data_IF_600000912554
#
_entry.id   IF_600000912554
#
_cell.length_a   1.000
_cell.length_b   1.000
_cell.length_c   1.000
_cell.angle_alpha   90.00
_cell.angle_beta   90.00
_cell.angle_gamma   90.00
#
_symmetry.space_group_name_H-M   'P 1'
#
loop_
_entity.id
_entity.type
_entity.pdbx_description
1 polymer ?
#
# COMPACT_ATOMS: atom_id res chain seq x y z
N UNK A 1 11.59 2.45 2.08
CA UNK A 1 10.18 2.16 1.60
C UNK A 1 9.31 2.38 3.04
N UNK A 2 8.17 3.12 2.61
CA UNK A 2 7.65 3.26 4.14
C UNK A 2 6.86 2.06 4.88
N UNK A 3 6.60 1.95 5.67
CA UNK A 3 6.09 0.75 6.53
C UNK A 3 4.84 1.68 7.49
N UNK A 4 3.51 0.53 7.23
CA UNK A 4 2.63 1.36 7.70
C UNK A 4 1.78 0.36 8.66
N UNK A 5 1.75 0.51 9.77
CA UNK A 5 0.88 0.27 10.87
C UNK A 5 -0.53 0.71 10.96
N UNK A 6 -1.35 -0.63 10.97
CA UNK A 6 -2.82 -0.33 11.08
C UNK A 6 -3.19 -0.77 12.94
N UNK A 7 -3.11 0.23 13.71
CA UNK A 7 -3.59 -0.46 15.17
C UNK A 7 -5.03 -0.91 15.16
N UNK A 8 -4.91 -1.91 16.18
CA UNK A 8 -5.84 -3.00 16.41
C UNK A 8 -7.31 -2.19 16.83
N UNK A 9 -8.69 -2.43 16.35
CA UNK A 9 -9.70 -2.53 16.64
C UNK A 9 -9.94 -2.59 18.08
N UNK A 10 -9.98 -1.61 18.68
CA UNK A 10 -10.81 -2.55 20.71
C UNK A 10 -9.55 -2.63 21.41
N UNK A 11 -10.22 -2.88 22.50
CA UNK A 11 -9.77 -2.98 23.67
C UNK A 11 -8.40 -4.54 23.84
N UNK A 12 -8.12 -4.60 22.59
CA UNK A 12 -7.44 -5.76 22.99
C UNK A 12 -5.91 -5.22 23.50
N UNK A 13 -5.97 -5.03 24.75
CA UNK A 13 -4.06 -5.26 25.52
C UNK A 13 -3.07 -5.71 24.86
N UNK A 14 -3.01 -7.07 24.39
CA UNK A 14 -1.72 -7.81 23.64
C UNK A 14 -1.62 -7.48 22.94
N UNK A 15 -2.63 -6.79 21.68
CA UNK A 15 -2.30 -6.55 20.55
C UNK A 15 -1.68 -5.22 20.19
N UNK A 16 -1.87 -4.28 21.29
CA UNK A 16 -1.37 -2.72 21.59
C UNK A 16 -0.41 -3.30 21.74
N UNK A 17 0.03 -3.73 22.97
CA UNK A 17 1.48 -4.09 23.59
C UNK A 17 2.64 -4.48 22.19
N UNK A 18 1.91 -5.86 21.31
CA UNK A 18 2.68 -5.89 20.46
C UNK A 18 2.90 -5.01 19.11
N UNK A 19 1.90 -4.44 18.88
CA UNK A 19 2.18 -2.94 17.88
C UNK A 19 3.27 -1.88 18.44
N UNK A 20 2.92 -1.47 19.53
CA UNK A 20 3.80 -0.78 20.73
C UNK A 20 5.69 -1.12 20.69
N UNK A 21 5.66 -2.47 20.67
CA UNK A 21 6.80 -2.88 20.86
C UNK A 21 8.17 -3.13 19.31
N UNK A 22 6.54 -3.25 18.36
CA UNK A 22 7.14 -3.60 17.27
C UNK A 22 7.47 -2.07 16.24
N UNK A 23 6.44 -0.66 16.56
CA UNK A 23 7.14 -0.07 16.58
C UNK A 23 7.98 0.53 16.93
N UNK A 24 8.13 0.29 18.08
CA UNK A 24 9.76 0.98 18.98
C UNK A 24 10.76 0.05 18.21
N UNK A 25 10.86 -1.32 18.09
CA UNK A 25 11.44 -2.09 17.36
C UNK A 25 11.97 -1.38 15.67
N UNK A 26 10.91 -0.87 14.92
CA UNK A 26 11.01 -0.04 13.45
C UNK A 26 11.58 1.31 13.57
N UNK A 27 11.34 1.70 14.59
CA UNK A 27 11.95 3.01 14.83
C UNK A 27 13.76 3.02 15.07
N UNK A 28 13.64 2.28 16.08
CA UNK A 28 15.16 1.65 16.22
C UNK A 28 16.09 1.19 14.78
N UNK A 29 15.58 0.57 14.64
CA UNK A 29 16.32 0.05 12.83
C UNK A 29 15.78 0.80 11.84
N UNK A 30 16.93 1.94 11.54
CA UNK A 30 16.41 3.07 10.69
C UNK A 30 16.15 2.63 9.33
N UNK A 31 16.18 1.47 8.72
CA UNK A 31 15.74 0.86 7.82
C UNK A 31 14.54 1.29 7.40
N UNK A 32 13.77 1.56 8.14
CA UNK A 32 11.85 2.10 7.82
C UNK A 32 11.60 3.14 8.24
N UNK A 33 10.57 4.15 7.47
CA UNK A 33 9.76 4.96 7.18
C UNK A 33 8.69 4.60 7.84
N UNK A 34 8.62 4.44 9.48
CA UNK A 34 7.74 4.22 10.02
C UNK A 34 6.12 4.90 10.22
N UNK A 35 4.90 4.72 9.81
CA UNK A 35 3.75 5.45 9.82
C UNK A 35 2.51 5.18 10.30
N UNK A 36 2.24 5.16 11.71
CA UNK A 36 0.97 4.52 12.13
C UNK A 36 -0.33 5.46 11.57
N UNK A 37 -1.04 4.32 11.53
CA UNK A 37 -2.82 4.80 11.75
C UNK A 37 -3.67 3.95 11.98
N UNK A 38 -4.76 5.03 12.35
CA UNK A 38 -5.67 3.71 13.31
C UNK A 38 -6.47 2.57 12.59
N UNK A 39 -6.97 2.10 13.32
CA UNK A 39 -7.68 1.13 12.84
C UNK A 39 -8.26 0.92 11.35
N UNK A 40 -8.05 0.34 10.38
CA UNK A 40 -8.45 0.47 9.18
C UNK A 40 -9.92 0.11 8.61
N UNK A 41 -10.83 -0.45 9.45
CA UNK A 41 -12.10 -0.88 9.24
C UNK A 41 -12.71 0.61 9.70
N UNK A 42 -12.07 1.54 10.45
CA UNK A 42 -13.23 2.87 10.95
C UNK A 42 -12.37 4.06 10.32
N UNK A 43 -11.34 3.93 9.20
CA UNK A 43 -10.80 4.77 8.58
C UNK A 43 -12.08 5.23 7.90
N UNK A 44 -12.44 6.81 8.14
CA UNK A 44 -13.22 7.30 7.28
C UNK A 44 -13.03 8.12 5.83
N UNK A 45 -13.62 8.38 5.11
CA UNK A 45 -13.30 9.45 4.18
C UNK A 45 -13.13 10.73 4.83
N UNK A 46 -12.15 11.42 4.63
CA UNK A 46 -11.72 12.43 5.02
C UNK A 46 -11.05 12.41 6.18
N UNK A 47 -10.56 11.44 6.58
CA UNK A 47 -9.73 11.51 7.61
C UNK A 47 -7.97 11.74 7.38
N UNK A 48 -7.29 11.78 8.63
CA UNK A 48 -5.88 12.32 8.30
C UNK A 48 -5.20 11.19 7.76
N UNK A 49 -5.58 9.62 8.18
CA UNK A 49 -5.02 8.82 7.83
C UNK A 49 -5.20 8.13 6.43
N UNK A 50 -6.35 8.61 5.62
CA UNK A 50 -6.33 8.31 4.50
C UNK A 50 -5.92 9.29 3.42
N UNK A 51 -5.59 10.60 3.69
CA UNK A 51 -4.52 11.55 3.52
C UNK A 51 -3.61 11.47 3.22
N UNK A 52 -3.00 10.63 4.25
CA UNK A 52 -1.51 10.50 4.68
C UNK A 52 -1.52 9.34 3.91
N UNK A 53 -2.15 7.97 3.64
CA UNK A 53 -2.06 7.17 3.01
C UNK A 53 -2.37 7.15 1.44
N UNK A 54 -2.72 8.23 1.04
CA UNK A 54 -3.28 8.58 -0.27
C UNK A 54 -1.93 9.18 -0.88
N UNK A 55 -0.83 10.20 -0.27
CA UNK A 55 0.39 10.74 -0.06
C UNK A 55 1.15 9.75 -0.43
N UNK A 56 0.83 8.61 0.11
CA UNK A 56 2.11 7.69 -0.27
C UNK A 56 2.03 7.36 -1.76
N UNK A 57 3.30 8.12 -2.56
CA UNK A 57 3.26 7.36 -3.84
C UNK A 57 3.70 5.99 -4.37
N UNK A 58 4.90 5.55 -3.41
CA UNK A 58 5.50 4.87 -3.82
C UNK A 58 5.08 3.49 -3.49
N UNK A 59 5.42 2.53 -3.39
CA UNK A 59 5.15 0.93 -2.97
C UNK A 59 5.57 0.93 -1.20
N UNK A 60 4.45 0.61 -0.68
CA UNK A 60 4.92 0.35 0.77
C UNK A 60 4.56 -0.90 2.16
N UNK A 61 4.57 -0.97 2.72
CA UNK A 61 4.27 -2.37 3.60
C UNK A 61 3.05 -1.98 4.60
N UNK A 62 2.20 -2.41 4.12
CA UNK A 62 1.15 -2.29 5.34
C UNK A 62 1.14 -3.83 6.43
N UNK A 63 1.05 -3.74 7.91
CA UNK A 63 1.15 -4.41 8.83
C UNK A 63 -0.24 -4.11 9.04
N UNK A 64 -0.96 -5.25 9.75
CA UNK A 64 -2.16 -5.36 10.31
C UNK A 64 -2.86 -6.65 10.83
N UNK A 65 -3.60 -6.56 11.24
CA UNK A 65 -4.67 -7.75 12.09
C UNK A 65 -5.28 -8.41 10.81
N UNK A 66 -5.51 -7.64 9.83
CA UNK A 66 -6.58 -8.30 9.03
C UNK A 66 -6.08 -9.18 8.00
N UNK A 67 -7.02 -10.45 7.08
CA UNK A 67 -5.89 -10.72 5.98
C UNK A 67 -5.74 -9.96 5.15
N UNK A 68 -4.99 -10.12 4.34
CA UNK A 68 -4.50 -9.07 3.23
C UNK A 68 -5.50 -8.60 1.78
N UNK A 69 -6.29 -9.38 1.92
CA UNK A 69 -7.96 -9.76 0.70
C UNK A 69 -8.69 -8.17 1.37
N UNK A 70 -8.58 -8.93 3.00
CA UNK A 70 -9.73 -7.58 3.69
C UNK A 70 -9.40 -6.13 3.86
N UNK A 71 -7.55 -6.09 4.25
CA UNK A 71 -6.97 -4.58 3.82
C UNK A 71 -6.37 -4.10 2.59
N UNK A 72 -7.06 -5.46 1.43
CA UNK A 72 -7.32 -4.34 0.01
C UNK A 72 -8.63 -4.29 0.18
N UNK A 73 -9.42 -4.63 0.11
CA UNK A 73 -10.83 -4.25 -0.13
C UNK A 73 -11.22 -3.27 1.13
N UNK A 74 -10.34 -2.46 1.97
CA UNK A 74 -10.37 -1.53 3.11
C UNK A 74 -9.42 -0.22 2.15
N UNK A 75 -8.86 -0.57 1.46
CA UNK A 75 -7.93 0.39 0.94
C UNK A 75 -8.61 0.77 -0.31
N UNK A 76 -9.40 0.16 -1.36
CA UNK A 76 -10.23 0.54 -2.63
C UNK A 76 -11.92 0.66 -2.23
N UNK A 77 -11.93 1.08 -0.78
CA UNK A 77 -13.21 1.52 -0.21
C UNK A 77 -12.49 3.16 0.05
N UNK A 78 -11.78 3.56 0.61
CA UNK A 78 -11.28 4.61 0.64
C UNK A 78 -10.84 5.04 -0.46
N UNK A 79 -10.38 4.69 -1.73
CA UNK A 79 -10.47 5.02 -3.17
C UNK A 79 -8.74 5.14 -3.48
N UNK A 80 -7.85 4.41 -2.12
CA UNK A 80 -6.94 4.30 -2.50
C UNK A 80 -6.71 3.04 -3.40
N UNK A 81 -6.05 3.03 -4.95
CA UNK A 81 -5.46 2.04 -5.98
C UNK A 81 -4.35 1.53 -5.59
N UNK A 82 -4.10 0.71 -4.69
CA UNK A 82 -3.21 -0.33 -4.20
C UNK A 82 -3.14 -1.88 -4.79
N UNK A 83 -2.52 -2.40 -5.43
CA UNK A 83 -2.08 -3.67 -5.99
C UNK A 83 -1.26 -4.62 -5.11
N UNK A 84 -1.68 -5.97 -4.56
CA UNK A 84 -1.18 -6.51 -3.80
C UNK A 84 0.33 -7.23 -4.53
N UNK A 85 1.45 -7.02 -3.64
CA UNK A 85 2.82 -7.30 -4.20
C UNK A 85 3.47 -8.83 -3.64
N UNK A 86 3.86 -9.57 -4.39
CA UNK A 86 4.60 -11.17 -3.78
C UNK A 86 5.33 -11.07 -2.96
N UNK A 87 5.48 -11.64 -1.48
CA UNK A 87 6.63 -11.48 -0.55
C UNK A 87 6.52 -13.02 -0.19
N UNK A 88 7.70 -13.02 1.09
CA UNK A 88 7.97 -14.30 1.65
C UNK A 88 6.18 -14.79 2.20
N UNK A 89 5.19 -14.10 2.92
CA UNK A 89 4.53 -14.38 3.30
C UNK A 89 3.05 -14.25 2.68
N UNK A 90 3.46 -13.94 1.55
CA UNK A 90 2.37 -13.68 -0.01
C UNK A 90 2.60 -14.05 -0.81
N UNK A 91 2.06 -15.33 -1.60
CA UNK A 91 2.51 -16.19 -2.46
C UNK A 91 1.75 -15.47 -3.92
N UNK A 92 0.80 -14.89 -3.95
CA UNK A 92 -0.12 -14.84 -5.50
C UNK A 92 -0.88 -13.04 -5.21
N UNK A 93 0.13 -12.37 -6.00
CA UNK A 93 -0.57 -11.29 -6.40
C UNK A 93 -1.13 -11.41 -7.84
N UNK A 94 -2.08 -10.54 -7.70
CA UNK A 94 -2.55 -10.05 -9.51
C UNK A 94 -1.29 -9.43 -10.22
N UNK A 95 -1.75 -9.07 -11.77
CA UNK A 95 -0.71 -8.54 -12.07
C UNK A 95 -1.71 -7.38 -12.83
N UNK A 96 -1.04 -5.96 -12.08
CA UNK A 96 -1.31 -5.04 -12.68
C UNK A 96 -0.15 -3.43 -12.76
N UNK A 97 -0.01 -2.50 -13.29
CA UNK A 97 0.68 -1.48 -12.94
C UNK A 97 0.65 -0.12 -11.94
N UNK A 98 -0.30 -0.86 -10.95
CA UNK A 98 0.00 -0.10 -9.86
C UNK A 98 0.86 0.33 -8.71
N UNK A 99 0.96 1.23 -7.80
CA UNK A 99 1.47 0.47 -6.56
C UNK A 99 1.62 -0.35 -5.93
N UNK A 100 2.40 -1.06 -5.53
CA UNK A 100 3.09 -2.45 -4.94
C UNK A 100 2.39 -1.92 -3.21
N UNK A 101 1.39 -2.81 -2.92
CA UNK A 101 1.05 -3.13 -1.02
C UNK A 101 1.60 -4.62 -0.81
N UNK A 102 2.69 -4.82 0.43
CA UNK A 102 2.82 -5.50 0.97
C UNK A 102 2.46 -6.10 2.04
N UNK A 103 1.27 -7.00 2.59
CA UNK A 103 0.83 -7.18 3.64
C UNK A 103 1.44 -8.07 4.35
N UNK A 104 1.70 -7.66 5.74
CA UNK A 104 1.99 -8.63 6.38
C UNK A 104 1.19 -8.61 7.87
N UNK A 105 0.48 -9.98 8.00
CA UNK A 105 -0.69 -10.30 8.97
C UNK A 105 0.04 -10.89 9.84
N UNK A 106 -0.48 -9.65 11.25
CA UNK A 106 0.43 -9.77 12.53
C UNK A 106 -0.63 -10.79 12.87
N UNK A 107 -1.69 -11.36 13.12
CA UNK A 107 -2.24 -12.67 13.77
C UNK A 107 -0.81 -14.13 13.18
N UNK A 108 -0.47 -13.53 12.39
CA UNK A 108 0.22 -14.99 11.98
C UNK A 108 1.77 -15.06 12.62
N UNK A 109 2.32 -13.76 12.82
CA UNK A 109 3.57 -13.10 13.24
C UNK A 109 3.71 -14.48 14.08
N UNK A 110 4.89 -15.13 14.38
CA UNK A 110 5.49 -15.92 15.22
C UNK A 110 6.54 -15.32 16.09
N UNK A 111 6.95 -13.98 15.83
CA UNK A 111 7.77 -12.50 16.46
C UNK A 111 8.00 -11.32 16.09
N UNK A 112 8.52 -10.89 16.59
CA UNK A 112 8.51 -9.25 16.10
C UNK A 112 10.11 -9.59 14.96
N UNK A 113 10.74 -10.22 15.35
CA UNK A 113 12.02 -10.17 14.79
C UNK A 113 11.58 -10.84 13.36
N UNK A 114 10.97 -11.97 13.24
CA UNK A 114 10.03 -12.00 12.37
C UNK A 114 9.24 -11.16 10.96
N UNK A 115 9.03 -10.26 11.46
CA UNK A 115 8.23 -9.45 11.14
C UNK A 115 9.34 -8.68 10.51
N UNK A 116 10.37 -8.16 11.13
CA UNK A 116 11.20 -7.13 10.68
C UNK A 116 12.07 -8.14 9.69
N UNK A 117 12.51 -8.77 10.01
CA UNK A 117 12.55 -9.77 8.56
C UNK A 117 12.12 -9.77 7.66
N UNK A 118 11.49 -9.85 7.32
CA UNK A 118 9.73 -9.58 5.95
C UNK A 118 9.81 -8.46 5.94
N UNK A 119 10.14 -7.56 6.88
CA UNK A 119 10.15 -6.18 6.48
C UNK A 119 11.54 -5.50 5.18
N UNK A 120 12.44 -6.17 5.72
CA UNK A 120 13.69 -5.90 5.26
C UNK A 120 13.94 -7.16 4.03
N UNK A 121 13.26 -8.28 3.82
CA UNK A 121 13.35 -8.85 2.37
C UNK A 121 12.58 -8.40 1.33
N UNK A 122 11.09 -7.48 1.95
CA UNK A 122 10.80 -6.62 1.09
C UNK A 122 11.33 -5.87 0.32
N UNK A 123 12.21 -5.12 1.62
CA UNK A 123 12.77 -3.69 0.89
C UNK A 123 13.96 -4.03 0.43
N UNK A 124 14.34 -5.22 0.44
CA UNK A 124 15.52 -6.04 -0.59
C UNK A 124 15.13 -6.35 -2.05
N UNK A 125 14.05 -7.12 -1.99
CA UNK A 125 13.41 -7.03 -3.42
C UNK A 125 12.96 -6.01 -4.42
N UNK A 126 13.18 -4.69 -3.53
CA UNK A 126 12.76 -3.03 -4.21
C UNK A 126 14.36 -2.88 -4.62
N UNK A 127 15.12 -3.14 -3.76
CA UNK A 127 16.43 -2.56 -4.58
C UNK A 127 16.42 -2.95 -5.99
N UNK A 128 16.25 -2.53 -6.51
CA UNK A 128 16.84 -2.24 -8.39
C UNK A 128 17.47 -3.02 -8.80
N UNK A 129 17.53 -4.71 -9.13
CA UNK A 129 18.22 -5.09 -10.38
C UNK A 129 18.23 -3.91 -11.51
N UNK A 130 19.32 -3.64 -11.43
CA UNK A 130 19.80 -2.95 -12.79
C UNK A 130 20.21 -3.72 -13.24
N UNK A 131 19.77 -4.59 -14.03
CA UNK A 131 20.29 -5.34 -15.46
C UNK A 131 20.71 -4.87 -15.98
N UNK A 132 22.67 -4.82 -15.83
CA UNK A 132 23.17 -4.29 -17.08
C UNK A 132 22.50 -5.12 -17.87
N UNK A 133 21.80 -3.93 -18.97
CA UNK A 133 21.74 -4.65 -20.41
C UNK A 133 23.27 -4.36 -21.06
N UNK A 134 24.11 -5.19 -21.10
CA UNK A 134 25.64 -5.38 -21.47
C UNK A 134 24.95 -5.29 -23.30
N UNK A 135 25.23 -3.91 -23.90
CA UNK A 135 25.37 -3.64 -25.21
C UNK A 135 27.02 -4.93 -25.15
N UNK A 136 26.73 -5.91 -25.29
CA UNK A 136 28.03 -6.11 -25.58
C UNK A 136 28.89 -5.68 -27.10
N UNK A 137 29.31 -4.24 -27.03
CA UNK A 137 30.61 -3.37 -28.25
C UNK A 137 31.52 -4.66 -29.06
N UNK A 138 31.43 -5.26 -29.55
CA UNK A 138 32.58 -5.44 -30.08
C UNK A 138 34.06 -4.39 -29.76
N UNK A 139 34.88 -4.64 -29.48
CA UNK A 139 36.26 -4.01 -29.64
C UNK A 139 37.01 -3.98 -30.55
N UNK A 140 37.45 -3.13 -31.62
CA UNK A 140 38.61 -3.05 -32.70
C UNK A 140 39.95 -2.49 -31.68
N UNK A 141 40.66 -3.54 -31.34
CA UNK A 141 42.74 -3.00 -30.99
C UNK A 141 42.96 -3.04 -32.42
N UNK A 142 43.07 -1.65 -32.67
CA UNK A 142 44.86 -1.22 -33.22
C UNK A 142 45.00 -0.10 -33.01
N UNK A 143 46.14 0.43 -32.56
CA UNK A 143 46.21 2.43 -32.68
C UNK A 143 47.18 2.90 -33.89
N UNK A 144 47.33 4.17 -34.35
CA UNK A 144 47.50 4.85 -34.73
C UNK A 144 47.26 6.38 -35.63
N UNK A 145 48.37 7.42 -35.87
CA UNK A 145 47.98 8.43 -34.74
C UNK A 145 47.24 9.92 -36.00
N UNK A 146 47.38 11.15 -35.70
CA UNK A 146 46.63 12.01 -36.05
C UNK A 146 46.37 13.02 -37.15
N UNK A 147 45.76 13.29 -37.96
CA UNK A 147 45.36 14.27 -38.40
C UNK A 147 44.54 15.53 -38.32
N UNK A 148 44.40 16.38 -38.24
CA UNK A 148 43.69 17.71 -38.34
C UNK A 148 43.52 18.32 -39.52
N UNK A 149 42.44 19.22 -40.43
CA UNK A 149 41.33 19.45 -39.92
C UNK A 149 40.52 19.71 -40.70
N UNK A 150 38.95 19.86 -40.73
CA UNK A 150 38.22 21.10 -41.51
C UNK A 150 36.27 20.18 -41.05
N UNK A 151 35.87 21.52 -40.83
CA UNK A 151 34.36 21.76 -40.98
C UNK A 151 33.68 22.34 -42.05
N UNK A 152 32.54 22.25 -42.38
CA UNK A 152 31.33 22.36 -41.80
C UNK A 152 30.56 21.62 -43.06
N UNK A 153 29.21 22.10 -43.47
CA UNK A 153 27.64 21.68 -42.16
C UNK A 153 27.12 21.27 -43.45
N UNK A 154 25.51 21.54 -43.46
CA UNK A 154 24.52 21.24 -42.74
C UNK A 154 23.47 20.04 -43.13
N UNK A 155 22.29 19.17 -42.69
CA UNK A 155 21.15 19.93 -43.76
C UNK A 155 19.75 19.21 -42.73
N UNK A 156 18.98 19.97 -42.83
CA UNK A 156 17.38 19.55 -42.05
C UNK A 156 16.89 18.57 -42.96
N UNK A 157 16.26 17.89 -42.13
CA UNK A 157 14.87 17.60 -42.80
C UNK A 157 13.82 16.67 -41.80
N UNK A 158 12.98 17.47 -42.11
CA UNK A 158 11.07 17.46 -41.04
C UNK A 158 9.96 16.61 -42.07
N UNK A 159 9.72 15.87 -41.27
CA UNK A 159 8.05 15.59 -41.52
C UNK A 159 7.29 14.84 -40.59
N UNK A 160 6.38 15.58 -40.04
CA UNK A 160 4.80 14.93 -39.51
C UNK A 160 4.37 14.02 -40.50
N UNK A 161 3.11 13.66 -40.02
CA UNK A 161 2.05 13.41 -39.29
C UNK A 161 1.54 12.64 -38.42
N UNK A 162 0.34 12.89 -37.66
CA UNK A 162 -0.91 12.40 -36.70
C UNK A 162 -1.58 10.85 -37.71
N UNK A 163 -2.32 10.27 -37.15
CA UNK A 163 -3.83 9.79 -37.23
C UNK A 163 -4.27 9.77 -35.31
N UNK A 164 -5.68 10.53 -34.76
CA UNK A 164 -6.64 10.34 -34.42
C UNK A 164 -7.32 9.13 -34.81
N UNK A 165 -7.94 9.00 -34.00
CA UNK A 165 -9.22 8.58 -33.60
C UNK A 165 -10.28 7.15 -34.49
N UNK A 166 -10.87 6.44 -33.64
CA UNK A 166 -11.83 6.93 -32.71
C UNK A 166 -12.65 6.40 -31.86
N UNK A 167 -13.38 7.05 -30.77
CA UNK A 167 -14.79 6.45 -30.26
C UNK A 167 -15.18 4.98 -30.41
N UNK A 168 -16.35 4.17 -29.50
CA UNK A 168 -17.29 3.92 -29.39
C UNK A 168 -17.97 4.28 -28.10
N UNK A 169 -19.22 4.36 -27.90
CA UNK A 169 -20.33 4.51 -27.15
C UNK A 169 -20.85 4.02 -27.03
N UNK A 170 -22.11 3.56 -26.36
CA UNK A 170 -23.16 2.71 -25.54
C UNK A 170 -23.39 1.32 -24.63
N UNK A 171 -23.78 1.47 -23.64
CA UNK A 171 -25.31 1.65 -23.04
C UNK A 171 -26.05 0.45 -23.17
N UNK A 172 -26.21 -0.23 -22.24
CA UNK A 172 -27.29 -0.83 -21.54
C UNK A 172 -27.65 -0.90 -19.88
N UNK A 173 -28.87 -0.40 -19.77
CA UNK A 173 -30.03 -0.46 -18.90
C UNK A 173 -30.27 -1.41 -18.17
N UNK A 174 -30.92 -0.68 -16.73
CA UNK A 174 -31.76 -1.07 -16.08
C UNK A 174 -31.86 -2.09 -15.06
N UNK A 175 -33.54 -2.04 -13.94
CA UNK A 175 -33.89 -2.53 -12.98
C UNK A 175 -32.94 -2.67 -11.84
N UNK A 176 -33.25 -2.71 -10.50
CA UNK A 176 -34.89 -2.49 -10.57
C UNK A 176 -34.41 -2.60 -8.61
N UNK A 177 -35.47 -1.92 -7.73
CA UNK A 177 -35.99 -2.26 -6.50
C UNK A 177 -35.49 -3.32 -5.34
N UNK A 178 -35.58 -2.76 -3.90
CA UNK A 178 -36.27 -3.17 -2.96
C UNK A 178 -35.91 -2.10 -1.74
N UNK A 179 -36.99 -1.78 -1.37
CA UNK A 179 -37.86 -2.61 -0.33
C UNK A 179 -37.33 -3.61 0.92
N UNK A 180 -37.37 -2.66 2.02
CA UNK A 180 -37.29 -3.42 3.69
C UNK A 180 -35.99 -2.87 4.49
N UNK A 181 -35.91 -2.24 4.98
CA UNK A 181 -36.04 -2.45 6.34
C UNK A 181 -36.26 -1.75 7.74
N UNK A 182 -37.65 -1.61 8.77
CA UNK A 182 -37.96 -1.09 9.71
C UNK A 182 -36.67 -1.98 11.16
N UNK A 183 -36.21 -0.79 11.29
CA UNK A 183 -35.49 -1.42 12.36
C UNK A 183 -35.71 -1.07 13.56
N UNK A 184 -36.09 -1.70 14.60
CA UNK A 184 -36.71 -1.15 15.94
C UNK A 184 -35.75 -0.36 16.87
N UNK A 185 -35.66 1.01 16.97
CA UNK A 185 -34.54 1.74 17.27
C UNK A 185 -34.66 1.65 19.15
N UNK A 186 -35.25 1.01 19.41
CA UNK A 186 -36.05 0.88 21.38
C UNK A 186 -34.90 -0.04 21.90
N UNK A 187 -33.83 -0.52 21.33
CA UNK A 187 -33.29 -1.76 22.17
C UNK A 187 -31.90 -1.00 22.30
N UNK A 188 -31.54 -0.12 21.84
CA UNK A 188 -30.26 1.07 22.10
C UNK A 188 -30.29 1.44 23.07
N UNK A 189 -31.40 2.23 23.37
CA UNK A 189 -31.53 3.59 24.88
C UNK A 189 -31.36 2.21 25.97
N UNK A 190 -31.92 1.30 26.04
CA UNK A 190 -31.93 0.30 26.97
C UNK A 190 -30.66 -0.47 27.61
N UNK A 191 -29.45 -0.47 26.47
CA UNK A 191 -28.92 -1.17 27.01
C UNK A 191 -27.54 0.10 27.32
N UNK A 192 -27.88 1.36 26.95
CA UNK A 192 -26.87 2.72 27.70
C UNK A 192 -26.94 2.91 28.79
N UNK A 193 -28.71 2.09 29.47
CA UNK A 193 -29.17 2.95 30.88
C UNK A 193 -28.37 1.74 31.35
N UNK A 194 -28.00 0.79 31.34
CA UNK A 194 -27.71 -0.62 31.77
C UNK A 194 -26.26 -0.36 32.20
N UNK A 195 -25.66 0.83 31.72
CA UNK A 195 -24.23 1.02 31.38
C UNK A 195 -24.18 2.11 32.46
N UNK A 196 -24.78 3.04 33.04
CA UNK A 196 -24.83 4.27 33.88
C UNK A 196 -24.85 3.02 34.99
N UNK A 197 -25.79 2.60 35.42
CA UNK A 197 -25.79 2.02 36.68
C UNK A 197 -24.98 0.62 36.93
N UNK A 198 -24.38 0.15 36.37
CA UNK A 198 -22.96 -0.26 36.19
C UNK A 198 -21.97 0.41 36.96
N UNK A 199 -21.92 2.28 36.77
CA UNK A 199 -20.80 2.82 36.74
C UNK A 199 -20.81 3.21 37.99
N UNK A 200 -22.45 3.59 38.75
CA UNK A 200 -22.68 3.81 40.13
C UNK A 200 -22.25 2.80 41.30
N UNK A 201 -22.33 1.57 40.65
CA UNK A 201 -21.86 0.59 41.74
C UNK A 201 -20.41 0.55 41.96
N UNK A 202 -19.45 1.23 40.81
CA UNK A 202 -18.13 1.18 41.75
C UNK A 202 -17.44 1.86 42.10
N UNK A 203 -18.06 2.95 42.84
CA UNK A 203 -17.47 3.69 44.02
C UNK A 203 -17.80 3.45 45.26
N UNK A 204 -17.91 2.17 45.58
CA UNK A 204 -17.88 1.63 46.91
C UNK A 204 -16.63 0.92 47.93
#
# INVERSE_FOLDING_TARGET
MPVVVSQAAGANQAHRDLEEKLVTRLMLDEAADVRLIGPMQQLQGNSTDQVMLERITSDFILLGWHAPEESLRNLQALGIAARRAAHAGDRNPPLRSCRGVYFIDLTKLKSIDDAILQIKACSANRANKTIQIGLSAPSPKKSAPPVTPSSPPPTSQPASPAAESPSTAERYVALGRNDHHDEPQDAVDDAMESLIDELDQMDL
#
